data_IF_794731843097
#
_entry.id   IF_794731843097
#
_cell.length_a   1.000
_cell.length_b   1.000
_cell.length_c   1.000
_cell.angle_alpha   90.00
_cell.angle_beta   90.00
_cell.angle_gamma   90.00
#
_symmetry.space_group_name_H-M   'P 1'
#
loop_
_entity.id
_entity.type
_entity.pdbx_description
1 polymer ?
#
# COMPACT_ATOMS: atom_id res chain seq x y z
N UNK A 1 -23.36 -11.64 6.09
CA UNK A 1 -23.15 -10.42 7.49
C UNK A 1 -22.37 -10.52 8.21
N UNK A 2 -22.47 -12.03 8.83
CA UNK A 2 -21.64 -12.18 10.14
C UNK A 2 -19.87 -12.38 9.88
N UNK A 3 -19.70 -12.93 8.63
CA UNK A 3 -17.82 -12.51 8.44
C UNK A 3 -17.28 -11.27 8.31
N UNK A 4 -18.49 -10.23 7.71
CA UNK A 4 -18.05 -9.31 8.11
C UNK A 4 -17.60 -8.46 9.15
N UNK A 5 -18.63 -8.61 10.10
CA UNK A 5 -18.51 -8.26 11.56
C UNK A 5 -17.41 -8.98 12.35
N UNK A 6 -16.84 -10.05 11.63
CA UNK A 6 -15.78 -10.62 12.70
C UNK A 6 -14.58 -10.27 11.96
N UNK A 7 -14.46 -9.48 10.75
CA UNK A 7 -13.28 -8.45 10.15
C UNK A 7 -12.90 -9.86 9.01
N UNK A 8 -13.45 -11.31 8.54
CA UNK A 8 -13.23 -11.58 8.11
C UNK A 8 -13.23 -10.91 5.89
N UNK A 9 -13.65 -10.21 5.97
CA UNK A 9 -13.87 -10.15 4.59
C UNK A 9 -14.47 -8.26 5.13
N UNK A 10 -13.88 -7.76 3.80
CA UNK A 10 -13.63 -6.24 4.04
C UNK A 10 -15.22 -5.18 3.97
N UNK A 11 -15.98 -6.26 2.61
CA UNK A 11 -17.16 -5.69 2.16
C UNK A 11 -18.42 -7.28 1.89
N UNK A 12 -19.44 -6.48 2.35
CA UNK A 12 -20.53 -7.90 1.34
C UNK A 12 -21.25 -6.59 0.67
N UNK A 13 -21.74 -7.50 -0.43
CA UNK A 13 -22.20 -6.63 -1.76
C UNK A 13 -22.97 -7.60 -2.29
N UNK A 14 -23.97 -7.64 -3.01
CA UNK A 14 -25.19 -8.27 -4.22
C UNK A 14 -23.80 -9.08 -5.01
N UNK A 15 -24.49 -10.55 -5.01
CA UNK A 15 -23.21 -11.14 -5.87
C UNK A 15 -23.02 -10.91 -7.33
N UNK A 16 -24.09 -10.08 -8.07
CA UNK A 16 -23.96 -9.70 -9.31
C UNK A 16 -23.10 -7.91 -9.58
N UNK A 17 -23.20 -7.43 -8.58
CA UNK A 17 -22.22 -6.31 -8.56
C UNK A 17 -20.65 -6.68 -8.21
N UNK A 18 -20.29 -7.89 -7.35
CA UNK A 18 -19.22 -8.76 -6.94
C UNK A 18 -17.88 -8.30 -8.10
N UNK A 19 -17.94 -8.57 -9.23
CA UNK A 19 -16.58 -8.17 -9.78
C UNK A 19 -16.69 -6.70 -10.33
N UNK A 20 -17.45 -5.95 -10.40
CA UNK A 20 -17.67 -4.42 -11.15
C UNK A 20 -17.06 -3.67 -9.29
N UNK A 21 -17.73 -3.91 -8.03
CA UNK A 21 -17.08 -3.41 -7.45
C UNK A 21 -15.34 -3.71 -6.95
N UNK A 22 -15.15 -5.04 -7.18
CA UNK A 22 -13.80 -5.45 -7.04
C UNK A 22 -12.88 -4.88 -7.98
N UNK A 23 -13.49 -4.79 -9.58
CA UNK A 23 -12.33 -3.67 -10.11
C UNK A 23 -12.50 -2.55 -9.85
N UNK A 24 -13.64 -1.53 -9.41
CA UNK A 24 -12.96 -0.56 -9.10
C UNK A 24 -12.24 -0.48 -8.04
N UNK A 25 -12.39 -1.12 -7.13
CA UNK A 25 -10.76 -1.04 -5.91
C UNK A 25 -9.77 -1.37 -6.96
N UNK A 26 -9.64 -2.63 -7.64
CA UNK A 26 -8.38 -2.66 -7.94
C UNK A 26 -7.89 -1.62 -8.86
N UNK A 27 -8.84 -0.96 -9.78
CA UNK A 27 -8.55 0.34 -10.34
C UNK A 27 -8.18 1.92 -9.50
N UNK A 28 -8.98 1.86 -8.31
CA UNK A 28 -8.64 2.85 -7.20
C UNK A 28 -6.94 2.65 -6.96
N UNK A 29 -6.12 1.08 -6.40
CA UNK A 29 -4.87 0.42 -6.05
C UNK A 29 -4.28 1.27 -7.75
N UNK A 30 -4.56 0.62 -8.67
CA UNK A 30 -3.72 0.95 -9.57
C UNK A 30 -2.74 2.37 -10.08
N UNK A 31 -4.12 3.14 -9.48
CA UNK A 31 -4.05 4.35 -9.67
C UNK A 31 -3.12 5.24 -8.86
N UNK A 32 -2.82 4.38 -7.54
CA UNK A 32 -1.51 4.46 -6.35
C UNK A 32 -0.13 4.26 -6.38
N UNK A 33 0.61 4.72 -5.65
CA UNK A 33 2.16 4.34 -5.74
C UNK A 33 2.79 2.75 -5.65
N UNK A 34 2.44 1.93 -6.66
CA UNK A 34 3.15 0.97 -6.47
C UNK A 34 4.19 0.26 -5.57
N UNK A 35 5.03 1.34 -5.49
CA UNK A 35 6.48 0.73 -4.30
C UNK A 35 5.85 1.24 -3.03
N UNK A 36 4.95 1.88 -2.69
CA UNK A 36 4.88 1.96 -0.97
C UNK A 36 3.83 1.27 -0.63
N UNK A 37 2.76 0.72 -1.63
CA UNK A 37 1.70 -0.58 -1.42
C UNK A 37 3.17 -1.74 -1.30
N UNK A 38 4.04 -2.41 -1.98
CA UNK A 38 4.52 -3.28 -1.81
C UNK A 38 5.44 -3.09 -0.49
N UNK A 39 5.56 -2.11 -0.28
CA UNK A 39 6.51 -1.66 1.09
C UNK A 39 5.38 -1.76 2.49
N UNK A 40 3.77 -1.47 2.61
CA UNK A 40 3.30 -1.77 3.26
C UNK A 40 3.10 -2.85 3.40
N UNK A 41 2.47 -3.41 2.40
CA UNK A 41 2.58 -4.97 2.82
C UNK A 41 3.71 -6.21 3.19
N UNK A 42 4.93 -5.34 2.82
CA UNK A 42 5.91 -6.41 3.28
C UNK A 42 5.88 -6.05 4.89
N UNK A 43 6.06 -4.80 5.55
CA UNK A 43 6.08 -4.71 6.91
C UNK A 43 5.12 -4.94 7.32
N UNK A 44 3.38 -4.84 6.70
CA UNK A 44 2.35 -5.58 8.07
C UNK A 44 2.79 -6.79 8.51
N UNK A 45 3.22 -7.70 7.50
CA UNK A 45 3.29 -8.91 8.11
C UNK A 45 4.62 -9.67 8.55
N UNK A 46 5.82 -8.66 8.14
CA UNK A 46 7.01 -9.07 8.86
C UNK A 46 6.35 -8.50 11.07
N UNK A 47 5.59 -7.48 10.68
CA UNK A 47 5.24 -6.53 12.24
C UNK A 47 4.27 -7.60 12.82
N UNK A 48 3.61 -8.43 12.34
CA UNK A 48 2.81 -9.27 13.18
C UNK A 48 3.76 -10.12 13.88
N UNK A 49 4.98 -10.32 13.81
CA UNK A 49 6.05 -11.23 14.16
C UNK A 49 7.30 -10.41 15.32
N UNK A 50 7.16 -8.93 15.32
CA UNK A 50 8.20 -8.18 15.53
C UNK A 50 7.56 -7.57 17.34
N UNK A 51 8.68 -7.07 17.79
CA UNK A 51 8.10 -5.94 18.78
C UNK A 51 8.24 -4.83 17.97
N UNK A 52 7.22 -3.90 18.62
CA UNK A 52 6.92 -2.79 17.70
C UNK A 52 8.04 -1.87 18.05
N UNK A 53 9.26 -1.28 18.88
CA UNK A 53 10.54 -0.94 18.49
C UNK A 53 11.48 -1.58 17.18
N UNK A 54 11.31 -3.11 17.04
CA UNK A 54 12.30 -3.72 16.01
C UNK A 54 11.52 -3.27 15.09
N UNK A 55 10.58 -3.31 14.66
CA UNK A 55 9.66 -2.99 13.59
C UNK A 55 10.22 -1.36 12.85
N UNK A 56 9.81 -0.25 13.66
CA UNK A 56 10.07 0.27 13.36
C UNK A 56 11.89 1.29 12.92
N UNK A 57 12.55 0.63 13.91
CA UNK A 57 14.14 0.70 13.83
C UNK A 57 14.25 -0.07 12.27
N UNK A 58 13.53 -1.08 12.14
CA UNK A 58 13.98 -2.19 10.70
C UNK A 58 13.21 -1.10 9.23
N UNK A 59 12.39 -0.21 9.58
CA UNK A 59 11.61 0.45 8.79
C UNK A 59 12.81 1.96 8.32
N UNK A 60 12.89 2.60 9.66
CA UNK A 60 13.80 3.68 9.51
C UNK A 60 15.06 3.56 8.77
N UNK A 61 15.88 2.09 9.23
CA UNK A 61 17.11 1.82 9.18
C UNK A 61 17.07 1.11 7.53
N UNK A 62 15.72 1.02 6.84
CA UNK A 62 16.14 0.49 5.40
C UNK A 62 16.40 -1.19 5.67
N UNK A 63 15.85 -1.48 6.45
CA UNK A 63 16.46 -3.30 6.54
C UNK A 63 15.16 -3.88 5.70
N UNK A 64 13.91 -3.66 5.15
CA UNK A 64 13.05 -4.27 4.68
C UNK A 64 13.51 -3.53 2.94
N UNK A 65 13.98 -4.88 2.03
CA UNK A 65 14.10 -4.86 0.56
C UNK A 65 12.98 -3.73 -0.40
N UNK A 66 11.52 -3.79 0.24
CA UNK A 66 10.86 -3.19 -0.62
C UNK A 66 11.15 -1.69 -0.03
N UNK A 67 11.38 -1.39 0.91
CA UNK A 67 11.23 0.37 1.80
C UNK A 67 12.44 0.88 1.36
N UNK A 68 13.92 -0.35 1.12
CA UNK A 68 15.00 0.27 0.40
C UNK A 68 14.99 1.10 -1.05
N UNK A 69 13.95 0.01 -1.61
CA UNK A 69 13.84 0.48 -3.27
C UNK A 69 12.99 1.67 -2.84
N UNK A 70 11.88 1.35 -2.26
CA UNK A 70 10.96 2.71 -2.50
C UNK A 70 11.76 3.81 -2.05
N UNK A 71 12.81 4.25 -1.09
CA UNK A 71 13.08 5.38 -0.79
C UNK A 71 14.26 5.48 -2.14
N UNK A 72 14.42 4.74 -2.62
CA UNK A 72 15.49 4.99 -3.16
C UNK A 72 15.16 5.30 -5.12
N UNK A 73 13.90 5.52 -5.39
CA UNK A 73 13.17 5.34 -6.24
C UNK A 73 12.92 6.60 -6.91
N UNK A 74 12.34 6.84 -8.23
CA UNK A 74 11.92 8.30 -8.86
C UNK A 74 10.66 8.69 -8.43
N UNK A 75 9.47 7.35 -8.07
CA UNK A 75 8.73 7.96 -7.48
C UNK A 75 8.99 8.18 -6.27
N UNK A 76 9.56 8.19 -5.37
CA UNK A 76 9.80 9.38 -4.09
C UNK A 76 10.27 10.25 -4.48
N UNK A 77 10.46 11.01 -5.09
CA UNK A 77 10.57 12.55 -5.61
C UNK A 77 9.55 12.55 -6.61
N UNK A 78 8.80 11.80 -7.20
CA UNK A 78 8.00 12.51 -7.86
C UNK A 78 6.15 13.20 -7.14
N UNK A 79 6.44 11.96 -5.89
CA UNK A 79 5.43 11.68 -4.93
C UNK A 79 5.62 13.62 -4.23
N UNK A 80 6.66 13.76 -3.53
CA UNK A 80 6.76 14.49 -3.20
C UNK A 80 6.80 16.02 -4.12
N UNK A 81 7.61 16.43 -5.22
CA UNK A 81 7.09 17.08 -6.39
C UNK A 81 5.41 17.16 -6.86
N UNK A 82 4.88 16.07 -6.90
CA UNK A 82 3.24 16.09 -7.19
C UNK A 82 2.20 16.76 -6.43
N UNK A 83 2.61 16.58 -4.83
CA UNK A 83 2.81 17.31 -3.82
C UNK A 83 2.61 18.64 -3.72
N UNK A 84 3.63 19.08 -3.85
CA UNK A 84 4.09 20.64 -3.71
C UNK A 84 3.45 21.25 -5.24
N UNK A 85 3.61 20.64 -6.36
CA UNK A 85 2.57 21.46 -7.59
C UNK A 85 1.39 20.93 -7.73
N UNK A 86 0.70 20.42 -6.21
CA UNK A 86 -0.43 20.16 -6.48
C UNK A 86 -1.30 19.45 -7.65
N UNK A 87 -0.77 18.80 -8.17
CA UNK A 87 -1.19 17.92 -8.78
C UNK A 87 -1.13 16.49 -8.54
N UNK A 88 -2.06 15.80 -9.57
CA UNK A 88 -1.65 13.89 -9.67
C UNK A 88 -0.30 13.62 -10.13
N UNK A 89 0.40 12.50 -9.49
CA UNK A 89 1.71 11.95 -9.77
C UNK A 89 1.55 11.10 -10.97
N UNK A 90 2.72 10.78 -11.35
CA UNK A 90 2.79 9.57 -11.97
C UNK A 90 3.95 8.66 -11.42
N UNK A 91 3.38 8.02 -11.36
CA UNK A 91 4.11 6.53 -10.76
C UNK A 91 4.76 5.58 -11.88
N UNK A 92 5.82 5.62 -11.72
CA UNK A 92 6.87 4.71 -13.24
C UNK A 92 7.15 3.18 -12.05
N UNK A 93 7.13 2.90 -11.11
CA UNK A 93 7.71 1.56 -10.05
C UNK A 93 8.69 1.65 -10.29
N UNK A 94 9.28 2.60 -10.46
CA UNK A 94 11.50 2.97 -9.79
C UNK A 94 11.56 4.18 -9.42
#
# INVERSE_FOLDING_TARGET
AEAHQWGLVNEVIPPEQLLERAHELAATLAEGPPLVFAAIKEVSRAAENMRFQDALDAITSRQFPTIDTLYSSEDQLEGAKAFAEKRKPQWKGR
#
